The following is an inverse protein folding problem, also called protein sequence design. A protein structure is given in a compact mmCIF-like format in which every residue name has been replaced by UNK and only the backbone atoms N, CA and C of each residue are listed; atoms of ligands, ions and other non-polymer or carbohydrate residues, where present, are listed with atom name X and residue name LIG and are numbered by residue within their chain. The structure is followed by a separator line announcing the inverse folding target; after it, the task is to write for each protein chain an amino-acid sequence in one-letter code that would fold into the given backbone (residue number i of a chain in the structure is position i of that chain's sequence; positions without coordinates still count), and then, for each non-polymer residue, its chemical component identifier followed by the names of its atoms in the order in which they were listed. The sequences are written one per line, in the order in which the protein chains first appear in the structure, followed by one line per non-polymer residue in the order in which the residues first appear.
data_IF_731906159008
#
_entry.id   IF_731906159008
#
_cell.length_a   1.000
_cell.length_b   1.000
_cell.length_c   1.000
_cell.angle_alpha   90.00
_cell.angle_beta   90.00
_cell.angle_gamma   90.00
#
_symmetry.space_group_name_H-M   'P 1'
#
loop_
_entity.id
_entity.type
_entity.pdbx_description
1 polymer ?
#
# COMPACT_ATOMS: atom_id res chain seq x y z
N UNK A 1 -6.14 2.81 -0.73
CA UNK A 1 -7.74 2.02 -0.43
C UNK A 1 -8.43 2.97 0.94
N UNK A 2 -9.89 2.35 0.45
CA UNK A 2 -10.22 3.13 1.18
C UNK A 2 -9.85 3.12 2.81
N UNK A 3 -10.09 3.86 3.59
CA UNK A 3 -9.28 3.82 5.30
C UNK A 3 -9.79 2.84 5.51
N UNK A 4 -11.35 2.43 5.63
CA UNK A 4 -11.46 0.86 6.52
C UNK A 4 -10.97 0.20 6.12
N UNK A 5 -11.19 -0.51 4.84
CA UNK A 5 -10.41 -1.67 4.24
C UNK A 5 -9.31 -2.16 4.92
N UNK A 6 -8.47 -0.93 4.73
CA UNK A 6 -7.05 -1.43 5.58
C UNK A 6 -7.23 -1.35 6.98
N UNK A 7 -7.82 -0.65 7.81
CA UNK A 7 -7.80 -0.65 8.81
C UNK A 7 -8.18 -1.95 9.10
N UNK A 8 -10.30 -2.79 8.51
CA UNK A 8 -10.26 -3.85 9.00
C UNK A 8 -9.40 -4.99 8.69
N UNK A 9 -8.58 -5.13 7.64
CA UNK A 9 -7.44 -6.02 7.51
C UNK A 9 -6.25 -5.95 8.80
N UNK A 10 -5.88 -4.80 8.63
CA UNK A 10 -4.63 -4.85 10.48
C UNK A 10 -5.02 -4.61 11.63
N UNK A 11 -6.11 -4.55 11.94
CA UNK A 11 -6.90 -4.14 13.24
C UNK A 11 -7.00 -5.66 13.62
N UNK A 12 -7.94 -6.30 12.33
CA UNK A 12 -9.09 -7.57 12.64
C UNK A 12 -7.90 -8.66 12.53
N UNK A 13 -6.69 -8.55 12.55
CA UNK A 13 -5.77 -9.74 12.51
C UNK A 13 -5.36 -9.62 13.84
N UNK A 14 -4.77 -8.50 14.39
CA UNK A 14 -4.13 -8.45 16.06
C UNK A 14 -5.26 -8.88 16.70
N UNK A 15 -6.70 -8.83 16.34
CA UNK A 15 -7.53 -9.49 16.97
C UNK A 15 -7.53 -10.61 17.29
N UNK A 16 -7.36 -11.85 16.01
CA UNK A 16 -7.18 -13.00 15.83
C UNK A 16 -6.36 -13.13 16.71
N UNK A 17 -4.79 -12.37 17.01
CA UNK A 17 -3.74 -13.03 17.80
C UNK A 17 -4.02 -12.89 19.51
N UNK A 18 -5.50 -12.87 19.82
CA UNK A 18 -5.17 -12.60 21.18
C UNK A 18 -6.32 -13.47 22.05
N UNK A 19 -6.56 -14.16 21.09
CA UNK A 19 -6.83 -15.77 21.87
C UNK A 19 -9.00 -15.94 21.99
N UNK A 20 -9.30 -15.09 21.90
CA UNK A 20 -11.03 -15.24 21.87
C UNK A 20 -11.88 -16.50 20.88
N UNK A 21 -12.89 -16.52 20.97
CA UNK A 21 -13.00 -17.70 20.47
C UNK A 21 -13.43 -17.15 18.86
N UNK A 22 -14.77 -16.27 18.67
CA UNK A 22 -15.06 -15.43 17.84
C UNK A 22 -14.38 -13.99 17.42
N UNK A 23 -14.71 -13.56 16.09
CA UNK A 23 -14.41 -12.32 16.16
C UNK A 23 -15.52 -11.41 16.98
N UNK A 24 -17.06 -11.38 16.92
CA UNK A 24 -17.92 -10.95 17.26
C UNK A 24 -17.83 -10.51 19.15
N UNK A 25 -17.22 -11.54 19.82
CA UNK A 25 -16.40 -11.48 20.87
C UNK A 25 -15.59 -10.38 20.92
N UNK A 26 -14.62 -10.45 20.02
CA UNK A 26 -13.59 -9.38 20.29
C UNK A 26 -14.10 -8.34 19.73
N UNK A 27 -14.64 -7.79 19.59
CA UNK A 27 -14.80 -6.32 18.55
C UNK A 27 -15.83 -6.02 19.91
N UNK A 28 -16.52 -6.72 20.80
CA UNK A 28 -17.49 -6.20 21.79
C UNK A 28 -16.89 -5.78 22.83
N UNK A 29 -15.93 -6.78 23.27
CA UNK A 29 -14.56 -6.72 24.16
C UNK A 29 -13.97 -5.90 24.16
N UNK A 30 -13.21 -5.20 23.09
CA UNK A 30 -12.05 -4.01 22.51
C UNK A 30 -11.65 -4.43 23.65
N UNK A 31 -10.50 -5.64 23.61
CA UNK A 31 -9.02 -5.92 24.27
C UNK A 31 -8.09 -4.68 24.33
N UNK A 32 -7.62 -4.64 25.53
CA UNK A 32 -6.79 -3.51 26.40
C UNK A 32 -5.37 -3.69 25.40
N UNK A 33 -4.79 -5.09 25.48
CA UNK A 33 -3.85 -5.43 24.40
C UNK A 33 -4.15 -5.25 23.37
N UNK A 34 -4.61 -4.73 22.75
CA UNK A 34 -4.81 -3.71 21.50
C UNK A 34 -4.58 -2.37 21.20
N UNK A 35 -3.55 -1.61 21.38
CA UNK A 35 -3.49 -0.63 21.26
C UNK A 35 -2.76 0.59 19.99
N UNK A 36 -3.00 1.55 20.00
CA UNK A 36 -3.21 2.69 19.42
C UNK A 36 -4.54 2.45 18.14
N UNK A 37 -5.68 1.98 18.65
CA UNK A 37 -6.92 1.78 17.82
C UNK A 37 -7.77 3.08 18.52
N UNK A 38 -7.86 3.84 17.91
CA UNK A 38 -8.74 5.33 18.46
C UNK A 38 -10.46 4.68 18.35
N UNK A 39 -10.96 5.62 19.29
CA UNK A 39 -12.60 5.09 19.43
C UNK A 39 -13.20 5.24 17.86
N UNK A 40 -13.00 6.61 17.41
CA UNK A 40 -13.93 5.93 16.42
C UNK A 40 -13.42 5.22 14.87
N UNK A 41 -12.13 4.55 14.65
CA UNK A 41 -11.91 3.70 14.15
C UNK A 41 -12.16 2.67 14.57
N UNK A 42 -12.30 1.75 16.06
CA UNK A 42 -12.94 0.84 16.62
C UNK A 42 -14.56 1.13 15.97
N UNK A 43 -15.32 1.97 16.62
CA UNK A 43 -16.54 2.27 15.52
C UNK A 43 -17.04 1.89 14.46
N UNK A 44 -16.13 2.40 14.16
CA UNK A 44 -16.01 2.45 12.22
C UNK A 44 -16.10 0.91 12.06
N UNK A 45 -15.19 0.04 12.76
CA UNK A 45 -14.92 -1.23 12.40
C UNK A 45 -16.71 -1.56 12.77
N UNK A 46 -16.77 -1.40 14.21
CA UNK A 46 -18.09 -2.43 14.38
C UNK A 46 -19.20 -2.36 13.61
N UNK A 47 -19.51 -1.05 13.15
CA UNK A 47 -20.66 -0.50 12.25
C UNK A 47 -20.54 -1.54 11.08
N UNK A 48 -19.33 -1.46 10.59
CA UNK A 48 -18.70 -2.30 9.17
C UNK A 48 -19.25 -3.54 9.38
N UNK A 49 -18.62 -4.32 10.50
CA UNK A 49 -19.09 -5.89 10.85
C UNK A 49 -20.25 -5.91 10.70
N UNK A 50 -21.15 -4.80 11.30
CA UNK A 50 -22.82 -5.19 11.70
C UNK A 50 -23.49 -5.25 10.29
N UNK A 51 -22.93 -3.69 9.77
CA UNK A 51 -23.80 -3.67 9.09
C UNK A 51 -23.43 -4.82 7.26
N UNK A 52 -22.77 -5.51 7.37
CA UNK A 52 -21.55 -6.82 6.30
C UNK A 52 -20.97 -6.07 5.65
N UNK A 53 -20.28 -4.78 5.73
CA UNK A 53 -19.27 -4.73 5.23
C UNK A 53 -18.07 -5.20 5.21
N UNK A 54 -17.66 -5.70 4.20
CA UNK A 54 -16.68 -6.21 4.08
C UNK A 54 -16.19 -7.91 4.19
N UNK A 55 -17.50 -8.15 4.74
CA UNK A 55 -17.56 -9.79 5.58
C UNK A 55 -16.07 -10.63 5.32
N UNK A 56 -15.98 -10.45 4.03
CA UNK A 56 -14.77 -11.74 3.20
C UNK A 56 -13.25 -10.85 3.79
N UNK A 57 -13.07 -9.64 4.01
CA UNK A 57 -11.98 -9.13 4.74
C UNK A 57 -11.85 -9.16 6.27
N UNK A 58 -12.91 -9.37 6.73
CA UNK A 58 -13.21 -10.01 8.28
C UNK A 58 -12.60 -10.66 8.39
N UNK A 59 -13.39 -12.12 7.84
CA UNK A 59 -13.09 -12.89 7.99
C UNK A 59 -11.71 -13.52 8.00
N UNK A 60 -11.31 -13.17 6.43
CA UNK A 60 -9.53 -13.51 6.35
C UNK A 60 -8.41 -12.47 7.05
N UNK A 61 -8.98 -11.83 7.60
CA UNK A 61 -7.97 -11.24 8.51
C UNK A 61 -7.96 -11.87 9.90
N UNK A 62 -9.06 -12.17 10.56
CA UNK A 62 -9.46 -13.20 11.74
C UNK A 62 -8.81 -14.23 11.58
N UNK A 63 -9.22 -15.38 10.32
CA UNK A 63 -8.29 -16.47 10.31
C UNK A 63 -6.55 -16.42 10.45
N UNK A 64 -6.51 -15.35 9.75
CA UNK A 64 -5.22 -14.98 9.72
C UNK A 64 -4.39 -14.31 10.84
N UNK A 65 -4.67 -13.81 11.74
CA UNK A 65 -4.57 -13.78 12.99
C UNK A 65 -4.61 -14.68 13.85
N UNK A 66 -5.03 -15.75 13.79
CA UNK A 66 -5.49 -17.41 14.42
C UNK A 66 -4.18 -17.99 14.01
N UNK A 67 -4.15 -17.95 12.66
CA UNK A 67 -3.19 -19.00 11.83
C UNK A 67 -1.83 -18.47 12.53
N UNK A 68 -1.84 -17.24 12.61
CA UNK A 68 -0.29 -16.75 13.20
C UNK A 68 -0.07 -16.93 14.51
N UNK A 69 -1.44 -16.78 15.89
CA UNK A 69 -1.30 -16.97 16.93
C UNK A 69 -1.08 -18.63 17.06
N UNK A 70 -1.37 -19.76 16.01
CA UNK A 70 -1.19 -21.23 16.07
C UNK A 70 0.16 -21.82 15.39
N UNK A 71 0.85 -20.73 14.84
CA UNK A 71 2.19 -21.42 13.94
C UNK A 71 3.31 -21.68 14.98
N UNK A 72 4.38 -22.39 14.34
CA UNK A 72 5.11 -22.80 15.52
C UNK A 72 6.50 -21.55 15.20
N UNK A 73 6.40 -21.01 13.94
CA UNK A 73 7.09 -19.66 13.65
C UNK A 73 6.51 -18.50 13.84
N UNK A 74 5.70 -18.30 14.21
CA UNK A 74 4.47 -17.63 15.26
C UNK A 74 4.60 -17.33 16.29
N UNK A 75 3.22 -17.15 17.60
CA UNK A 75 3.17 -16.62 18.39
C UNK A 75 2.94 -18.16 19.48
N UNK A 76 3.21 -19.73 18.44
CA UNK A 76 3.30 -21.24 19.41
C UNK A 76 1.88 -20.84 20.32
N UNK A 77 1.47 -20.46 19.97
CA UNK A 77 -0.59 -20.50 20.89
C UNK A 77 -0.33 -19.12 21.96
N UNK A 78 0.72 -18.36 22.40
CA UNK A 78 0.96 -17.46 23.19
C UNK A 78 0.16 -16.65 22.82
N UNK A 79 -0.97 -15.97 23.75
CA UNK A 79 -1.68 -15.08 23.64
C UNK A 79 0.08 -13.71 24.27
N UNK A 80 -0.37 -12.84 22.98
CA UNK A 80 0.66 -11.50 23.30
C UNK A 80 0.07 -10.64 24.41
N UNK A 81 1.07 -10.19 24.89
CA UNK A 81 0.74 -9.41 26.03
C UNK A 81 0.02 -7.57 25.71
N UNK A 82 1.00 -7.63 24.39
CA UNK A 82 0.61 -5.80 23.37
C UNK A 82 0.64 -5.78 21.58
N UNK A 83 -0.18 -5.36 21.13
CA UNK A 83 -0.21 -5.75 20.06
C UNK A 83 -0.49 -4.21 19.48
N UNK A 84 0.76 -3.28 19.10
CA UNK A 84 0.54 -2.05 18.01
C UNK A 84 -0.05 -1.72 16.90
N UNK A 85 -1.03 -1.72 16.94
CA UNK A 85 -1.36 -1.02 15.08
C UNK A 85 -0.51 0.46 15.10
N UNK A 86 0.05 0.15 13.48
CA UNK A 86 0.97 1.65 13.82
C UNK A 86 -0.04 2.49 12.85
N UNK A 87 -1.16 1.93 11.95
CA UNK A 87 -2.20 2.74 11.99
C UNK A 87 -1.59 3.64 9.95
N UNK A 88 -2.13 4.46 9.59
CA UNK A 88 -1.69 5.14 7.99
C UNK A 88 -0.39 6.08 8.00
N UNK A 89 0.14 6.04 9.30
CA UNK A 89 1.33 7.05 9.51
C UNK A 89 2.62 5.98 9.14
N UNK A 90 3.37 7.11 7.88
CA UNK A 90 4.77 6.62 7.20
C UNK A 90 5.74 6.87 8.55
N UNK A 91 6.41 6.44 9.33
CA UNK A 91 7.42 6.87 10.28
C UNK A 91 8.27 7.88 9.36
N UNK A 92 8.78 9.14 9.73
CA UNK A 92 9.56 9.60 9.43
C UNK A 92 10.95 9.24 9.46
N UNK A 93 11.66 8.87 8.28
CA UNK A 93 12.91 8.05 8.84
C UNK A 93 12.90 6.12 8.27
N UNK A 94 13.96 5.50 8.30
CA UNK A 94 14.91 4.68 8.06
C UNK A 94 14.29 3.50 8.11
N UNK A 95 12.92 3.21 8.43
CA UNK A 95 12.22 1.62 8.36
C UNK A 95 11.88 1.59 7.27
N UNK A 96 12.65 0.68 6.47
CA UNK A 96 11.94 0.51 4.87
C UNK A 96 11.11 -0.94 4.96
N UNK A 97 11.08 -1.48 6.50
CA UNK A 97 10.14 -2.67 6.78
C UNK A 97 8.34 -2.16 7.04
N UNK A 98 7.53 -2.38 5.69
CA UNK A 98 6.36 -2.86 6.26
C UNK A 98 5.82 -3.22 7.40
N UNK A 99 5.46 -2.61 8.05
CA UNK A 99 4.94 -2.99 9.83
C UNK A 99 3.45 -2.52 9.85
N UNK A 100 2.83 -3.35 10.30
CA UNK A 100 1.11 -2.72 10.38
C UNK A 100 1.00 -2.71 11.88
N UNK A 101 1.15 -4.31 12.26
CA UNK A 101 1.62 -4.59 13.52
C UNK A 101 2.65 -4.50 13.98
N UNK A 102 3.10 -4.41 15.74
CA UNK A 102 3.89 -4.80 16.50
C UNK A 102 3.54 -5.15 17.41
N UNK A 103 4.11 -6.62 17.60
CA UNK A 103 3.63 -7.63 18.66
C UNK A 103 4.42 -8.00 19.43
N UNK A 104 4.47 -7.86 20.72
CA UNK A 104 5.01 -7.85 21.99
C UNK A 104 6.73 -6.98 21.95
N UNK A 105 6.64 -6.20 21.06
CA UNK A 105 7.94 -5.77 20.67
C UNK A 105 9.45 -6.46 19.86
N UNK A 106 8.64 -8.02 19.03
CA UNK A 106 9.39 -9.42 19.05
C UNK A 106 9.22 -9.50 17.56
N UNK A 107 7.64 -9.29 17.29
CA UNK A 107 7.24 -9.53 15.92
C UNK A 107 6.49 -8.58 15.28
N UNK A 108 7.08 -8.26 13.70
CA UNK A 108 6.67 -7.50 13.23
C UNK A 108 6.16 -7.75 11.49
N UNK A 109 4.72 -7.48 12.13
CA UNK A 109 3.59 -8.07 10.95
C UNK A 109 3.14 -7.15 10.00
N UNK A 110 3.31 -7.71 8.74
CA UNK A 110 2.40 -6.55 7.52
C UNK A 110 0.97 -7.50 7.50
N UNK A 111 0.08 -6.72 7.08
CA UNK A 111 -0.87 -7.07 6.58
C UNK A 111 -1.24 -7.19 5.01
N UNK A 112 -0.42 -8.04 4.39
CA UNK A 112 -0.96 -8.03 2.92
C UNK A 112 -1.33 -9.15 2.49
N UNK A 113 -2.67 -9.15 2.37
CA UNK A 113 -3.52 -10.22 2.19
C UNK A 113 -3.77 -10.63 0.17
N UNK A 114 -3.01 -9.73 -0.16
CA UNK A 114 -3.09 -9.61 -1.67
C UNK A 114 -1.31 -9.22 -2.58
N UNK A 115 -0.86 -8.92 -1.84
CA UNK A 115 0.49 -8.50 -2.42
C UNK A 115 1.52 -9.48 -2.08
N UNK A 116 2.15 -10.08 -2.99
CA UNK A 116 3.46 -10.50 -2.65
C UNK A 116 5.01 -9.54 -2.79
N UNK A 117 4.55 -8.56 -2.80
CA UNK A 117 5.22 -7.40 -2.88
C UNK A 117 5.86 -7.06 -1.40
N UNK A 118 6.94 -7.49 -0.95
CA UNK A 118 7.33 -7.36 0.18
C UNK A 118 8.15 -6.26 0.28
N UNK A 119 9.02 -5.25 -0.87
CA UNK A 119 9.10 -3.92 -0.81
C UNK A 119 9.08 -3.65 -2.39
N UNK A 120 7.99 -2.21 -2.21
CA UNK A 120 8.18 -1.46 -3.27
C UNK A 120 8.81 -0.37 -3.36
N UNK A 121 10.10 -0.94 -3.66
CA UNK A 121 11.24 0.39 -4.34
C UNK A 121 10.87 0.95 -5.17
N UNK A 122 11.31 1.88 -5.35
CA UNK A 122 11.45 2.91 -6.55
C UNK A 122 12.86 2.26 -7.34
N UNK A 123 12.55 2.33 -8.42
CA UNK A 123 13.11 1.41 -9.83
C UNK A 123 14.97 2.36 -9.98
N UNK A 124 15.20 3.51 -9.80
CA UNK A 124 16.29 4.55 -9.17
C UNK A 124 16.96 4.18 -8.05
N UNK A 125 16.05 3.58 -7.10
CA UNK A 125 16.60 2.93 -5.51
C UNK A 125 17.34 1.80 -6.04
N UNK A 126 16.78 0.69 -6.79
CA UNK A 126 17.09 -0.57 -7.48
C UNK A 126 18.25 -0.38 -7.87
N UNK A 127 18.10 -0.22 -8.70
CA UNK A 127 18.93 -0.15 -10.46
C UNK A 127 20.69 1.19 -9.87
N UNK A 128 20.01 1.81 -9.80
CA UNK A 128 21.73 3.27 -9.41
C UNK A 128 21.75 2.92 -7.85
N UNK A 129 20.97 2.36 -7.31
CA UNK A 129 21.65 2.50 -5.25
C UNK A 129 21.56 1.26 -4.97
N UNK A 130 21.34 0.07 -5.65
CA UNK A 130 21.57 -1.14 -5.11
C UNK A 130 20.39 -1.98 -3.68
N UNK A 131 19.43 -0.66 -3.67
CA UNK A 131 18.92 -1.42 -2.27
C UNK A 131 19.54 -0.52 -1.30
N UNK A 132 20.39 0.07 -1.51
CA UNK A 132 21.32 0.78 -0.31
C UNK A 132 20.31 2.23 0.24
N UNK A 133 21.53 2.90 0.77
CA UNK A 133 20.46 4.06 1.80
C UNK A 133 20.10 4.61 0.94
N UNK A 134 18.56 5.23 1.07
CA UNK A 134 18.18 6.40 0.46
C UNK A 134 18.84 7.64 1.16
N UNK A 135 19.95 8.09 0.14
CA UNK A 135 19.61 9.68 0.57
C UNK A 135 18.77 10.83 0.41
N UNK A 136 18.67 11.53 1.41
CA UNK A 136 17.79 13.05 1.71
C UNK A 136 17.71 13.94 0.59
N UNK A 137 18.91 13.47 -0.57
CA UNK A 137 18.83 14.41 -1.99
C UNK A 137 17.55 14.71 -2.34
N UNK A 138 17.25 15.54 -2.95
CA UNK A 138 16.14 15.98 -3.49
C UNK A 138 15.44 14.73 -5.06
N UNK A 139 14.38 14.27 -4.70
CA UNK A 139 14.15 13.77 -6.05
C UNK A 139 14.94 13.65 -7.16
N UNK A 140 15.51 13.51 -8.12
CA UNK A 140 16.24 13.30 -9.24
C UNK A 140 14.97 13.44 -10.59
N UNK A 141 15.35 13.45 -11.71
CA UNK A 141 14.36 13.17 -12.63
C UNK A 141 13.50 12.18 -12.44
N UNK A 142 12.58 12.29 -12.42
CA UNK A 142 11.65 11.06 -12.92
C UNK A 142 12.04 10.04 -13.41
N UNK A 143 12.20 8.28 -12.94
CA UNK A 143 13.12 7.40 -13.63
C UNK A 143 12.23 7.37 -14.93
N UNK A 144 11.20 7.43 -15.38
CA UNK A 144 10.88 7.26 -16.51
C UNK A 144 11.30 8.29 -17.73
N UNK A 145 12.08 9.22 -17.25
CA UNK A 145 12.26 10.42 -17.87
C UNK A 145 14.13 9.79 -18.19
N UNK A 146 14.24 9.20 -17.42
CA UNK A 146 15.70 8.90 -17.23
C UNK A 146 15.97 7.71 -18.15
N UNK A 147 15.20 6.74 -18.27
CA UNK A 147 15.41 5.50 -18.57
C UNK A 147 15.21 5.49 -20.21
N UNK A 148 13.65 6.58 -20.46
CA UNK A 148 13.33 6.23 -21.82
C UNK A 148 11.69 7.60 -21.98
N UNK A 149 12.88 8.77 -22.43
CA UNK A 149 12.69 10.01 -22.20
C UNK A 149 11.75 10.24 -23.71
N UNK A 150 12.03 10.01 -24.75
CA UNK A 150 10.88 9.47 -26.06
C UNK A 150 9.92 8.90 -25.78
N UNK A 151 9.71 7.71 -25.34
CA UNK A 151 8.65 6.89 -25.31
C UNK A 151 8.07 7.65 -23.95
N UNK A 152 8.17 8.11 -22.40
CA UNK A 152 7.36 8.65 -21.42
C UNK A 152 6.83 10.11 -22.18
N UNK A 153 7.75 10.78 -23.21
CA UNK A 153 7.15 12.31 -23.56
C UNK A 153 6.26 11.78 -24.59
N UNK A 154 6.04 10.92 -25.15
CA UNK A 154 5.21 10.59 -26.41
C UNK A 154 3.89 10.12 -25.85
N UNK A 155 4.06 9.19 -24.74
CA UNK A 155 3.11 8.53 -23.99
C UNK A 155 1.98 10.00 -23.51
N UNK A 156 3.09 10.52 -22.69
CA UNK A 156 2.15 12.15 -22.18
C UNK A 156 1.62 12.95 -23.00
N UNK A 157 2.21 13.05 -24.60
CA UNK A 157 1.49 13.94 -25.42
C UNK A 157 0.17 12.90 -25.87
N UNK A 158 0.08 11.60 -25.69
CA UNK A 158 -1.06 10.91 -25.69
C UNK A 158 -2.12 11.20 -24.74
N UNK A 159 -2.17 11.10 -23.69
CA UNK A 159 -2.63 11.40 -22.26
C UNK A 159 -3.15 13.07 -22.84
N UNK A 160 -2.25 13.82 -22.60
CA UNK A 160 -2.65 15.28 -23.32
C UNK A 160 -3.84 14.81 -23.92
N UNK A 161 -3.56 14.76 -25.54
CA UNK A 161 -4.43 14.94 -26.31
C UNK A 161 -5.73 13.99 -26.22
N UNK A 162 -5.91 12.95 -25.22
CA UNK A 162 -6.88 12.55 -24.45
C UNK A 162 -7.90 13.35 -24.01
N UNK A 163 -7.17 13.87 -22.54
CA UNK A 163 -7.57 14.14 -21.51
C UNK A 163 -8.53 16.11 -22.46
N UNK A 164 -7.17 16.80 -23.09
CA UNK A 164 -7.64 17.99 -23.36
C UNK A 164 -6.17 18.64 -23.64
N UNK A 165 -5.84 19.18 -24.69
CA UNK A 165 -4.67 20.21 -24.44
C UNK A 165 -4.25 21.35 -24.10
N UNK A 166 -5.47 21.67 -23.71
CA UNK A 166 -5.61 23.26 -23.13
C UNK A 166 -5.80 22.91 -21.23
N UNK A 167 -5.78 21.48 -20.97
CA UNK A 167 -6.29 21.61 -19.86
C UNK A 167 -4.44 20.60 -18.98
N UNK A 168 -3.79 20.52 -19.66
CA UNK A 168 -2.17 19.76 -19.42
C UNK A 168 -1.05 20.60 -19.96
N UNK A 169 -0.34 21.04 -19.14
CA UNK A 169 1.06 21.64 -20.03
C UNK A 169 1.75 21.02 -20.75
N UNK A 170 2.27 21.27 -21.71
CA UNK A 170 2.99 21.07 -22.72
C UNK A 170 4.19 20.13 -22.33
N UNK A 171 4.64 20.41 -21.04
CA UNK A 171 5.51 19.60 -20.69
C UNK A 171 5.42 19.30 -19.10
N UNK A 172 6.12 17.64 -18.79
CA UNK A 172 5.11 16.61 -17.82
C UNK A 172 6.15 17.65 -16.80
N UNK A 173 7.19 18.11 -16.87
CA UNK A 173 7.51 18.60 -15.65
C UNK A 173 6.93 20.28 -15.13
N UNK A 174 5.94 20.53 -15.81
CA UNK A 174 5.37 21.43 -15.26
C UNK A 174 4.32 21.28 -14.73
N UNK A 175 3.61 19.92 -14.49
CA UNK A 175 2.64 19.44 -13.82
C UNK A 175 2.48 19.45 -12.66
N UNK A 176 1.71 20.11 -11.98
CA UNK A 176 0.63 20.43 -11.01
C UNK A 176 0.24 19.58 -9.75
N UNK A 177 0.00 19.34 -8.84
CA UNK A 177 -0.87 18.79 -8.18
C UNK A 177 -2.55 18.40 -8.16
N UNK A 178 -2.83 19.38 -8.96
CA UNK A 178 -4.25 19.39 -9.88
C UNK A 178 -4.32 18.66 -10.93
N UNK A 179 -3.31 18.97 -11.98
CA UNK A 179 -3.39 18.12 -13.03
C UNK A 179 -3.31 16.79 -12.70
N UNK A 180 -2.17 15.89 -11.82
CA UNK A 180 -2.18 14.97 -11.57
C UNK A 180 -3.91 14.38 -11.07
N UNK A 181 -4.06 15.08 -9.93
CA UNK A 181 -5.62 14.51 -9.96
C UNK A 181 -6.61 14.45 -10.96
N UNK A 182 -6.31 15.35 -12.69
CA UNK A 182 -6.63 15.28 -13.34
C UNK A 182 -6.68 13.97 -14.37
N UNK A 183 -5.44 13.86 -14.02
CA UNK A 183 -4.85 12.30 -15.01
C UNK A 183 -5.45 11.26 -14.14
N UNK A 184 -5.58 11.20 -12.83
CA UNK A 184 -5.79 9.96 -12.20
C UNK A 184 -7.29 10.22 -12.51
N UNK A 185 -8.32 11.19 -12.59
CA UNK A 185 -9.80 11.16 -12.71
C UNK A 185 -9.94 10.32 -13.91
N UNK A 186 -9.35 10.32 -15.17
CA UNK A 186 -9.83 10.40 -16.48
C UNK A 186 -8.88 9.08 -16.87
N UNK A 187 -8.20 8.76 -16.16
CA UNK A 187 -7.44 7.23 -16.35
C UNK A 187 -7.37 6.47 -15.73
N UNK A 188 -8.45 6.17 -14.17
CA UNK A 188 -8.60 5.74 -13.33
C UNK A 188 -8.84 4.05 -13.58
N UNK A 189 -8.39 3.54 -12.40
CA UNK A 189 -8.55 1.97 -12.78
C UNK A 189 -7.75 1.08 -14.09
N UNK A 190 -7.63 1.57 -15.11
CA UNK A 190 -7.53 1.32 -16.43
C UNK A 190 -7.67 2.58 -17.64
N UNK A 191 -5.97 2.30 -18.32
CA UNK A 191 -6.20 3.35 -18.86
C UNK A 191 -7.26 2.87 -20.42
N UNK A 192 -7.28 4.30 -20.55
CA UNK A 192 -8.85 4.76 -21.58
C UNK A 192 -8.28 3.74 -23.38
N UNK A 193 -8.87 3.37 -24.13
CA UNK A 193 -9.08 2.21 -24.51
C UNK A 193 -7.51 2.72 -25.87
N UNK A 194 -7.73 4.30 -26.21
CA UNK A 194 -6.49 4.95 -27.38
C UNK A 194 -5.19 4.87 -26.58
N UNK A 195 -5.35 4.41 -25.46
CA UNK A 195 -3.61 4.71 -24.34
C UNK A 195 -3.12 3.51 -24.12
N UNK A 196 -3.87 2.36 -24.05
CA UNK A 196 -3.81 0.98 -23.75
C UNK A 196 -2.67 0.32 -24.54
N UNK A 197 -2.31 0.58 -25.41
CA UNK A 197 -1.39 -0.20 -26.66
C UNK A 197 -0.07 0.53 -26.18
N UNK A 198 -0.14 2.31 -26.34
CA UNK A 198 1.27 3.05 -26.11
C UNK A 198 1.34 3.10 -24.47
N UNK A 199 0.72 2.72 -23.61
CA UNK A 199 1.22 2.22 -22.44
C UNK A 199 1.59 1.15 -22.38
N UNK A 200 1.18 -0.06 -23.16
CA UNK A 200 2.43 -1.53 -22.96
C UNK A 200 3.30 -1.13 -23.91
N UNK A 201 3.30 -0.15 -25.06
CA UNK A 201 5.04 -0.09 -25.30
C UNK A 201 5.81 0.48 -24.17
N UNK A 202 5.27 1.80 -23.83
CA UNK A 202 6.24 2.64 -22.62
C UNK A 202 6.41 1.79 -21.71
N UNK A 203 5.33 1.11 -21.07
CA UNK A 203 6.00 0.24 -20.16
C UNK A 203 7.30 -1.10 -20.46
N UNK A 204 6.99 -1.30 -21.13
CA UNK A 204 8.20 -2.67 -22.49
C UNK A 204 9.53 -1.77 -22.45
N UNK A 205 9.44 -0.46 -22.86
CA UNK A 205 10.51 0.37 -23.44
C UNK A 205 11.23 0.40 -21.74
N UNK A 206 10.29 0.89 -21.16
CA UNK A 206 10.88 1.49 -19.69
C UNK A 206 11.70 0.07 -19.19
N UNK A 207 10.97 -1.06 -19.13
CA UNK A 207 11.75 -2.47 -18.80
C UNK A 207 13.07 -2.50 -19.35
N UNK A 208 13.01 -2.30 -20.71
CA UNK A 208 14.11 -2.94 -21.36
C UNK A 208 15.07 -2.36 -21.03
N UNK A 209 14.97 -0.83 -21.29
CA UNK A 209 15.94 0.51 -20.71
C UNK A 209 16.57 0.10 -19.21
N UNK A 210 16.01 -0.05 -18.10
CA UNK A 210 15.73 -0.57 -16.85
C UNK A 210 17.23 -1.65 -16.91
N UNK A 211 16.57 -2.40 -17.29
CA UNK A 211 17.20 -3.52 -17.42
C UNK A 211 18.59 -3.92 -18.29
N UNK A 212 18.79 -2.79 -19.15
CA UNK A 212 20.28 -2.73 -19.83
C UNK A 212 20.96 -1.64 -18.91
N UNK A 213 20.85 -0.67 -17.80
CA UNK A 213 21.37 0.14 -16.98
C UNK A 213 21.78 -0.97 -15.84
N UNK A 214 21.72 -1.99 -15.53
CA UNK A 214 21.81 -3.33 -14.85
C UNK A 214 23.14 -3.74 -15.44
#
# INVERSE_FOLDING_TARGET
MPALLTEVTEIVTGLGMLGQSTLEEALERRPEELLNVRDETWQGLRDAYQSGEHLGAFTAAWDNGQAFLAADDGLRGRIPQRIEWKGPHRQPGYDNLPVDLRVDHVFLVSCKYQSKILSNSSPANLFDRLLGRRETEPAGPSWYQVVSPHSYLGFYALVRGHIGEDLLPGDPADLSPEHLQLIRQSCNRAWPEPLREPWAQLSFDISAESARRW
#
